data_IF_101365836324
#
_entry.id   IF_101365836324
#
_cell.length_a   1.000
_cell.length_b   1.000
_cell.length_c   1.000
_cell.angle_alpha   90.00
_cell.angle_beta   90.00
_cell.angle_gamma   90.00
#
_symmetry.space_group_name_H-M   'P 1'
#
loop_
_entity.id
_entity.type
_entity.pdbx_description
1 polymer ?
#
# COMPACT_ATOMS: atom_id res chain seq x y z
N UNK A 1 21.03 -36.93 -18.13
CA UNK A 1 20.24 -36.04 -18.89
C UNK A 1 18.78 -35.91 -17.94
N UNK A 2 18.69 -37.06 -16.93
CA UNK A 2 17.49 -37.44 -15.93
C UNK A 2 17.62 -36.28 -14.86
N UNK A 3 19.27 -36.28 -14.55
CA UNK A 3 19.41 -35.28 -13.23
C UNK A 3 19.54 -33.78 -13.75
N UNK A 4 19.44 -33.28 -15.05
CA UNK A 4 19.06 -31.34 -15.14
C UNK A 4 17.44 -31.47 -15.38
N UNK A 5 16.60 -32.40 -15.43
CA UNK A 5 15.28 -32.42 -15.42
C UNK A 5 15.17 -32.24 -14.11
N UNK A 6 15.45 -33.05 -13.10
CA UNK A 6 15.21 -33.18 -11.91
C UNK A 6 15.60 -31.65 -11.08
N UNK A 7 16.57 -31.03 -11.89
CA UNK A 7 16.72 -29.29 -11.25
C UNK A 7 16.21 -28.99 -12.01
N UNK A 8 15.65 -28.62 -13.05
CA UNK A 8 14.65 -28.02 -13.77
C UNK A 8 13.06 -27.59 -12.73
N UNK A 9 12.98 -28.96 -12.38
CA UNK A 9 11.76 -29.20 -11.63
C UNK A 9 12.00 -28.55 -10.64
N UNK A 10 12.79 -28.37 -9.78
CA UNK A 10 12.94 -27.60 -8.30
C UNK A 10 13.11 -26.38 -8.53
N UNK A 11 13.14 -25.66 -9.68
CA UNK A 11 13.31 -24.44 -9.48
C UNK A 11 12.38 -23.99 -10.17
N UNK A 12 11.46 -24.61 -10.95
CA UNK A 12 10.07 -24.34 -11.10
C UNK A 12 8.82 -24.16 -9.63
N UNK A 13 8.79 -24.89 -8.69
CA UNK A 13 8.55 -24.46 -7.63
C UNK A 13 8.84 -23.89 -6.95
N UNK A 14 9.62 -23.31 -6.50
CA UNK A 14 10.78 -22.00 -5.71
C UNK A 14 9.85 -20.62 -6.53
N UNK A 15 9.70 -20.82 -7.62
CA UNK A 15 9.24 -19.65 -8.45
C UNK A 15 7.65 -20.07 -8.51
N UNK A 16 6.97 -20.78 -7.92
CA UNK A 16 5.47 -20.82 -8.33
C UNK A 16 4.93 -20.32 -6.52
N UNK A 17 5.82 -19.99 -5.77
CA UNK A 17 5.09 -19.33 -4.45
C UNK A 17 5.52 -17.62 -3.96
N UNK A 18 4.93 -17.02 -4.34
CA UNK A 18 4.81 -15.48 -4.64
C UNK A 18 3.55 -14.39 -4.70
N UNK A 19 2.53 -15.18 -3.98
CA UNK A 19 1.65 -14.42 -3.76
C UNK A 19 1.48 -13.76 -2.87
N UNK A 20 1.81 -12.27 -2.12
CA UNK A 20 1.58 -11.94 -1.05
C UNK A 20 0.17 -11.40 -1.13
N UNK A 21 -0.90 -11.94 -0.64
CA UNK A 21 -2.27 -11.13 -0.25
C UNK A 21 -2.21 -10.24 0.56
N UNK A 22 -2.27 -8.80 -0.09
CA UNK A 22 -1.93 -7.48 0.67
C UNK A 22 -3.15 -7.35 1.10
N UNK A 23 -4.04 -7.42 2.51
CA UNK A 23 -5.48 -6.99 2.16
C UNK A 23 -5.27 -5.75 2.62
N UNK A 24 -4.85 -4.42 2.16
CA UNK A 24 -4.58 -3.16 2.18
C UNK A 24 -5.24 -2.71 0.87
N UNK A 25 -6.23 -1.69 0.85
CA UNK A 25 -6.91 -1.31 0.39
C UNK A 25 -6.42 0.26 0.04
N UNK A 26 -6.29 0.96 -1.67
CA UNK A 26 -5.44 2.40 -1.27
C UNK A 26 -6.82 2.97 -1.98
N UNK A 27 -6.65 4.11 -0.86
CA UNK A 27 -7.86 5.47 -1.10
C UNK A 27 -6.89 6.72 -1.72
N UNK A 28 -7.50 7.44 -2.90
CA UNK A 28 -6.76 8.66 -3.31
C UNK A 28 -7.51 9.66 -3.34
N UNK A 29 -7.69 10.98 -2.66
CA UNK A 29 -8.36 11.59 -1.73
C UNK A 29 -7.92 13.09 -2.50
N UNK A 30 -8.55 13.31 -3.21
CA UNK A 30 -8.36 15.15 -3.72
C UNK A 30 -8.79 16.31 -2.79
N UNK A 31 -7.52 16.92 -2.30
CA UNK A 31 -7.58 17.85 -1.36
C UNK A 31 -6.93 19.15 -2.13
N UNK A 32 -8.29 19.54 -2.69
CA UNK A 32 -8.03 20.76 -3.74
C UNK A 32 -7.67 21.78 -2.85
N UNK A 33 -8.22 22.09 -1.57
CA UNK A 33 -8.56 23.09 -0.24
C UNK A 33 -7.03 23.49 0.39
N UNK A 34 -6.12 22.33 0.23
CA UNK A 34 -5.19 22.12 1.13
C UNK A 34 -4.11 23.47 0.76
N UNK A 35 -3.98 24.43 1.45
CA UNK A 35 -2.83 25.34 1.38
C UNK A 35 -1.43 25.80 1.85
N UNK A 36 -1.52 25.07 3.35
CA UNK A 36 -0.40 25.20 3.94
C UNK A 36 -0.12 23.73 4.68
N UNK A 37 1.58 23.62 5.23
CA UNK A 37 1.88 22.32 5.86
C UNK A 37 1.15 21.92 7.14
N UNK A 38 0.74 22.62 7.73
CA UNK A 38 -0.47 22.72 8.96
C UNK A 38 -1.30 22.16 8.55
N UNK A 39 -2.55 22.10 7.41
CA UNK A 39 -3.57 21.32 7.21
C UNK A 39 -2.99 19.89 6.71
N UNK A 40 -1.98 19.83 6.20
CA UNK A 40 -1.38 18.57 5.92
C UNK A 40 -1.22 17.65 6.93
N UNK A 41 -0.16 17.74 7.76
CA UNK A 41 0.13 17.51 9.35
C UNK A 41 -1.34 17.31 10.06
N UNK A 42 -2.47 18.52 10.05
CA UNK A 42 -3.74 17.81 10.73
C UNK A 42 -4.56 16.86 10.39
N UNK A 43 -4.75 16.55 9.00
CA UNK A 43 -5.10 15.92 7.97
C UNK A 43 -4.67 14.15 8.31
N UNK A 44 -2.84 14.31 8.13
CA UNK A 44 -2.43 12.93 8.48
C UNK A 44 -2.51 12.57 9.54
N UNK A 45 -2.33 12.93 10.39
CA UNK A 45 -3.10 13.01 11.86
C UNK A 45 -4.58 12.62 12.56
N UNK A 46 -5.28 13.45 11.84
CA UNK A 46 -6.76 12.80 11.86
C UNK A 46 -6.71 11.49 11.29
N UNK A 47 -6.53 11.20 9.82
CA UNK A 47 -6.67 9.92 9.51
C UNK A 47 -5.59 9.02 9.89
N UNK A 48 -4.69 9.22 10.44
CA UNK A 48 -3.93 7.90 10.86
C UNK A 48 -4.22 7.91 12.14
N UNK A 49 -5.23 7.94 12.92
CA UNK A 49 -5.62 7.90 14.30
C UNK A 49 -7.08 6.74 13.86
N UNK A 50 -7.63 6.86 12.81
CA UNK A 50 -8.69 6.21 12.65
C UNK A 50 -8.52 4.80 12.50
N UNK A 51 -9.29 3.84 12.97
CA UNK A 51 -9.16 2.52 12.60
C UNK A 51 -9.07 1.61 11.69
N UNK A 52 -8.46 0.91 11.81
CA UNK A 52 -7.70 0.52 10.41
C UNK A 52 -7.03 0.90 9.38
N UNK A 53 -6.79 2.28 9.73
CA UNK A 53 -5.92 2.42 8.59
C UNK A 53 -4.23 2.14 8.91
N UNK A 54 -3.51 1.84 7.91
CA UNK A 54 -2.44 1.20 8.14
C UNK A 54 -1.19 2.39 7.55
N UNK A 55 -1.46 3.54 6.08
CA UNK A 55 -0.39 4.31 6.01
C UNK A 55 -1.48 5.60 5.93
N UNK A 56 -0.79 6.68 5.75
CA UNK A 56 -1.21 7.81 4.93
C UNK A 56 -0.55 8.72 4.73
N UNK A 57 -0.28 9.31 3.76
CA UNK A 57 1.09 9.73 2.83
C UNK A 57 0.14 11.28 2.21
N UNK A 58 0.54 12.33 2.69
CA UNK A 58 -0.11 13.80 1.92
C UNK A 58 0.60 14.22 0.23
N UNK A 59 0.38 14.69 -0.18
CA UNK A 59 1.05 15.04 -1.20
C UNK A 59 0.64 16.99 -1.48
N UNK A 60 1.40 17.62 -0.97
CA UNK A 60 0.90 19.20 -1.30
C UNK A 60 1.27 19.78 -2.18
N UNK A 61 2.09 19.27 -3.07
CA UNK A 61 2.42 19.72 -4.50
C UNK A 61 1.14 19.38 -5.56
N UNK A 62 0.70 17.84 -5.50
CA UNK A 62 -0.55 17.66 -6.65
C UNK A 62 -1.77 17.67 -5.79
N UNK A 63 -1.54 18.06 -4.68
CA UNK A 63 -3.11 18.21 -3.60
C UNK A 63 -3.62 17.40 -3.63
N UNK A 64 -3.12 16.11 -3.00
CA UNK A 64 -3.95 15.10 -3.08
C UNK A 64 -3.45 14.32 -1.63
N UNK A 65 -4.39 13.43 -1.27
CA UNK A 65 -4.25 12.44 0.23
C UNK A 65 -4.15 10.75 -0.06
N UNK A 66 -3.06 9.98 -0.21
CA UNK A 66 -3.10 8.63 -0.32
C UNK A 66 -3.03 8.18 0.90
N UNK A 67 -4.48 6.91 1.04
CA UNK A 67 -4.37 5.96 2.05
C UNK A 67 -4.69 4.70 2.29
N UNK A 68 -3.44 4.12 3.00
CA UNK A 68 -3.61 2.60 2.59
C UNK A 68 -4.43 2.13 3.97
N UNK A 69 -5.53 1.13 3.90
CA UNK A 69 -6.43 0.85 4.92
C UNK A 69 -6.83 -0.33 5.04
N UNK A 70 -7.04 -0.96 6.00
CA UNK A 70 -7.81 -2.39 6.01
C UNK A 70 -8.88 -2.29 5.40
N UNK A 71 -9.28 -3.21 4.62
CA UNK A 71 -10.99 -3.39 4.05
C UNK A 71 -12.03 -4.14 5.05
N UNK A 72 -10.70 -5.01 5.33
CA UNK A 72 -11.94 -6.08 6.65
C UNK A 72 -12.08 -5.75 8.10
N UNK A 73 -11.59 -4.56 8.26
CA UNK A 73 -12.17 -3.85 9.74
C UNK A 73 -13.65 -2.73 8.87
#
# INVERSE_FOLDING_TARGET
>A
MRNRVFLVYLFIIVLGIGCSVSNGKDANIALPTMMCGMCETNIKSAVADLDGVMKVTINLEKKYGQVVYNEKK
#
